data_IF_354405816274
#
_entry.id   IF_354405816274
#
_cell.length_a   1.000
_cell.length_b   1.000
_cell.length_c   1.000
_cell.angle_alpha   90.00
_cell.angle_beta   90.00
_cell.angle_gamma   90.00
#
_symmetry.space_group_name_H-M   'P 1'
#
loop_
_entity.id
_entity.type
_entity.pdbx_description
1 polymer ?
#
# COMPACT_ATOMS: atom_id res chain seq x y z
N UNK A 1 21.49 10.04 4.37
CA UNK A 1 21.64 10.47 3.36
C UNK A 1 20.19 9.89 2.14
N UNK A 2 19.98 11.29 1.66
CA UNK A 2 18.48 11.19 1.50
C UNK A 2 18.48 10.40 -0.70
N UNK A 3 19.51 9.25 -0.24
CA UNK A 3 19.42 8.43 -1.91
C UNK A 3 20.08 9.26 -2.98
N UNK A 4 20.83 10.50 -3.26
CA UNK A 4 20.95 11.24 -3.70
C UNK A 4 22.97 10.77 -3.74
N UNK A 5 23.14 10.21 -2.88
CA UNK A 5 24.71 9.65 -3.42
C UNK A 5 25.14 8.02 -2.98
N UNK A 6 25.58 7.42 -4.07
CA UNK A 6 26.49 5.92 -3.51
C UNK A 6 27.53 6.20 -3.35
N UNK A 7 27.90 5.31 -1.97
CA UNK A 7 28.88 5.39 -1.36
C UNK A 7 29.51 3.68 -1.60
N UNK A 8 30.39 3.91 -2.82
CA UNK A 8 31.32 2.65 -2.89
C UNK A 8 33.18 2.52 -2.11
N UNK A 9 32.98 1.54 -1.35
CA UNK A 9 34.15 0.51 -0.49
C UNK A 9 35.11 0.00 -1.60
N UNK A 10 36.03 0.75 -1.25
CA UNK A 10 37.36 -0.53 -1.81
C UNK A 10 37.96 0.93 -2.73
N UNK A 11 39.43 -0.27 -3.36
CA UNK A 11 40.85 1.20 -4.07
C UNK A 11 40.05 2.01 -5.74
N UNK A 12 39.20 1.58 -5.44
CA UNK A 12 37.92 2.59 -6.75
C UNK A 12 36.70 3.36 -5.96
N UNK A 13 36.62 3.04 -5.02
CA UNK A 13 35.56 3.48 -3.64
C UNK A 13 35.10 5.33 -4.12
N UNK A 14 33.95 6.12 -3.63
CA UNK A 14 33.74 7.01 -3.54
C UNK A 14 32.83 7.10 -3.46
N UNK A 15 32.33 8.50 -3.34
CA UNK A 15 30.69 9.10 -2.99
C UNK A 15 30.19 9.34 -4.82
N UNK A 16 29.42 9.40 -5.42
CA UNK A 16 29.43 9.38 -6.50
C UNK A 16 27.44 9.96 -6.73
N UNK A 17 27.55 10.88 -6.98
CA UNK A 17 25.66 11.37 -7.25
C UNK A 17 24.93 10.37 -7.71
N UNK A 18 23.96 10.17 -7.87
CA UNK A 18 23.44 9.44 -8.33
C UNK A 18 21.40 10.57 -8.52
N UNK A 19 20.62 10.45 -9.28
CA UNK A 19 19.45 10.14 -9.13
C UNK A 19 18.67 9.88 -8.59
N UNK A 20 17.55 10.58 -7.38
CA UNK A 20 16.86 10.12 -6.80
C UNK A 20 15.65 9.34 -7.10
N UNK A 21 15.36 8.02 -7.06
CA UNK A 21 14.58 7.13 -7.33
C UNK A 21 13.28 7.26 -6.39
N UNK A 22 12.01 6.60 -6.67
CA UNK A 22 10.76 6.02 -6.36
C UNK A 22 10.70 6.01 -4.79
N UNK A 23 12.34 4.99 -4.76
CA UNK A 23 12.49 4.24 -3.01
C UNK A 23 12.92 5.31 -2.51
N UNK A 24 13.36 6.06 -2.82
CA UNK A 24 14.17 7.45 -2.02
C UNK A 24 13.29 8.23 -1.26
N UNK A 25 12.02 8.51 -2.28
CA UNK A 25 10.97 9.28 -2.14
C UNK A 25 10.09 8.56 -1.19
N UNK A 26 9.68 7.22 -1.15
CA UNK A 26 9.23 6.19 -0.11
C UNK A 26 9.73 6.10 1.29
N UNK A 27 10.96 6.60 1.20
CA UNK A 27 12.33 5.93 2.61
C UNK A 27 11.91 7.76 3.08
N UNK A 28 11.67 8.96 2.53
CA UNK A 28 11.55 10.36 2.91
C UNK A 28 10.16 10.10 3.59
N UNK A 29 9.06 9.51 3.16
CA UNK A 29 7.66 9.96 3.19
C UNK A 29 7.32 9.32 4.60
N UNK A 30 8.36 8.20 4.58
CA UNK A 30 7.75 7.12 5.35
C UNK A 30 9.03 7.56 6.60
N UNK A 31 9.97 8.01 6.72
CA UNK A 31 10.83 8.70 7.75
C UNK A 31 9.75 10.34 8.38
N UNK A 32 9.13 10.79 7.82
CA UNK A 32 8.25 11.71 7.94
C UNK A 32 7.23 10.78 8.72
N UNK A 33 6.48 9.94 8.55
CA UNK A 33 4.61 9.22 9.05
C UNK A 33 5.54 9.14 10.59
N UNK A 34 7.20 8.32 10.61
CA UNK A 34 7.88 7.62 11.40
C UNK A 34 7.80 9.12 12.57
N UNK A 35 8.37 9.78 12.27
CA UNK A 35 9.39 10.69 12.80
C UNK A 35 8.34 11.87 13.59
N UNK A 36 6.96 12.29 12.70
CA UNK A 36 5.96 12.88 13.39
C UNK A 36 4.46 11.78 14.22
N UNK A 37 5.31 10.94 14.17
CA UNK A 37 3.60 9.90 14.63
C UNK A 37 2.96 9.80 14.36
N UNK A 38 2.73 10.03 13.13
CA UNK A 38 1.66 9.82 12.01
C UNK A 38 0.41 9.22 12.60
N UNK A 39 -0.80 9.37 13.18
CA UNK A 39 -1.96 8.77 13.15
C UNK A 39 -2.29 7.73 11.84
N UNK A 40 -2.56 6.72 12.32
CA UNK A 40 -3.39 5.67 11.30
C UNK A 40 -4.67 6.24 10.41
N UNK A 41 -5.50 6.93 11.34
CA UNK A 41 -6.60 7.93 10.45
C UNK A 41 -5.83 8.82 9.28
N UNK A 42 -5.29 9.90 9.69
CA UNK A 42 -4.28 10.34 8.46
C UNK A 42 -3.86 9.74 7.50
N UNK A 43 -3.57 8.24 7.27
CA UNK A 43 -2.88 7.88 6.37
C UNK A 43 -3.96 6.85 5.75
N UNK A 44 -5.42 6.75 6.38
CA UNK A 44 -6.16 6.18 5.83
C UNK A 44 -7.02 7.15 4.75
N UNK A 45 -7.01 8.16 5.18
CA UNK A 45 -7.72 9.56 4.68
C UNK A 45 -6.89 10.27 3.54
N UNK A 46 -5.82 9.97 3.62
CA UNK A 46 -4.62 9.53 2.34
C UNK A 46 -5.04 8.61 1.84
N UNK A 47 -4.90 7.49 2.03
CA UNK A 47 -5.55 6.41 0.78
C UNK A 47 -6.61 6.48 0.21
N UNK A 48 -7.83 7.04 0.87
CA UNK A 48 -9.53 7.61 0.01
C UNK A 48 -9.11 8.64 -0.66
N UNK A 49 -7.96 9.86 -0.78
CA UNK A 49 -7.54 10.71 -1.66
C UNK A 49 -6.81 10.01 -2.87
N UNK A 50 -6.26 9.03 -2.53
CA UNK A 50 -5.07 8.57 -3.83
C UNK A 50 -5.41 7.66 -4.37
N UNK A 51 -5.46 6.19 -3.89
CA UNK A 51 -5.96 5.12 -4.02
C UNK A 51 -7.21 4.86 -5.46
N UNK A 52 -8.06 5.65 -4.83
CA UNK A 52 -9.02 5.38 -6.32
C UNK A 52 -8.41 6.03 -7.70
N UNK A 53 -7.68 7.31 -7.96
CA UNK A 53 -6.87 7.71 -9.18
C UNK A 53 -6.49 6.72 -9.45
N UNK A 54 -5.37 6.27 -8.45
CA UNK A 54 -4.21 4.74 -8.83
C UNK A 54 -5.17 4.03 -9.52
N UNK A 55 -6.19 3.40 -9.55
CA UNK A 55 -6.83 2.24 -10.14
C UNK A 55 -7.26 2.79 -11.28
N UNK A 56 -8.28 4.31 -11.15
CA UNK A 56 -8.25 4.93 -12.72
C UNK A 56 -7.34 4.78 -13.84
N UNK A 57 -6.37 5.30 -12.71
CA UNK A 57 -5.37 5.15 -14.27
C UNK A 57 -4.52 3.95 -14.45
N UNK A 58 -4.54 3.47 -13.97
CA UNK A 58 -3.93 1.45 -13.48
C UNK A 58 -5.07 1.24 -14.80
N UNK A 59 -6.10 1.31 -14.89
CA UNK A 59 -7.16 0.81 -15.78
C UNK A 59 -6.88 1.27 -17.09
N UNK A 60 -5.96 2.55 -17.33
CA UNK A 60 -5.90 3.37 -18.73
C UNK A 60 -4.39 2.64 -18.97
N UNK A 61 -3.40 3.04 -18.11
CA UNK A 61 -2.36 2.58 -18.11
C UNK A 61 -1.54 0.89 -18.22
N UNK A 62 -2.45 0.06 -17.73
CA UNK A 62 -1.55 -1.22 -17.13
C UNK A 62 -1.08 -1.67 -18.64
N UNK A 63 -0.23 -2.73 -18.30
CA UNK A 63 0.35 -4.03 -19.08
C UNK A 63 -0.12 -5.38 -18.80
N UNK A 64 -0.10 -5.98 -19.37
CA UNK A 64 -0.20 -7.71 -19.09
C UNK A 64 0.64 -7.66 -18.06
N UNK A 65 1.97 -7.87 -18.10
CA UNK A 65 2.51 -7.84 -16.96
C UNK A 65 1.99 -7.47 -15.06
N UNK A 66 1.32 -5.96 -15.47
CA UNK A 66 0.72 -6.10 -14.21
C UNK A 66 -0.39 -6.46 -13.46
N UNK A 67 -0.91 -6.60 -14.85
CA UNK A 67 -2.12 -7.66 -14.60
C UNK A 67 -1.55 -9.27 -13.78
N UNK A 68 -0.43 -9.89 -13.92
CA UNK A 68 -0.16 -10.96 -13.84
C UNK A 68 0.38 -11.10 -12.37
N UNK A 69 0.61 -9.43 -12.04
CA UNK A 69 1.22 -9.59 -10.35
C UNK A 69 -0.20 -9.07 -9.49
N UNK A 70 -1.08 -8.54 -10.06
CA UNK A 70 -2.50 -8.31 -9.14
C UNK A 70 -3.02 -9.75 -8.93
N UNK A 71 -3.02 -10.38 -10.07
CA UNK A 71 -3.68 -11.72 -10.46
C UNK A 71 -2.99 -12.70 -9.03
N UNK A 72 -1.48 -12.51 -9.16
CA UNK A 72 -1.27 -13.29 -8.41
C UNK A 72 -0.92 -12.53 -6.23
N UNK A 73 -0.96 -11.42 -6.44
CA UNK A 73 -1.60 -11.21 -5.34
C UNK A 73 -3.13 -11.09 -4.42
N UNK A 74 -4.11 -11.80 -5.87
CA UNK A 74 -5.27 -11.56 -5.22
C UNK A 74 -5.33 -13.48 -5.00
N UNK A 75 -4.69 -14.04 -5.49
CA UNK A 75 -4.15 -15.56 -5.22
C UNK A 75 -4.09 -15.62 -3.68
N UNK A 76 -2.81 -15.00 -3.49
CA UNK A 76 -1.83 -15.06 -2.16
C UNK A 76 -3.21 -14.63 -1.07
N UNK A 77 -3.92 -13.39 -1.41
CA UNK A 77 -5.14 -12.67 -0.94
C UNK A 77 -6.15 -14.15 -0.44
N UNK A 78 -6.66 -14.51 -1.54
CA UNK A 78 -7.43 -15.51 -1.09
C UNK A 78 -7.21 -17.29 -0.64
N UNK A 79 -6.08 -17.66 -0.42
CA UNK A 79 -5.17 -18.62 0.18
C UNK A 79 -5.79 -18.65 1.95
N UNK A 80 -6.97 -19.67 2.01
CA UNK A 80 -7.40 -19.98 3.24
C UNK A 80 -6.85 -20.52 4.05
N UNK A 81 -5.28 -21.11 3.74
CA UNK A 81 -3.77 -21.43 4.34
C UNK A 81 -2.95 -20.32 4.85
N UNK A 82 -3.14 -19.07 4.25
CA UNK A 82 -2.90 -17.54 5.10
C UNK A 82 -2.77 -17.47 6.53
N UNK A 83 -1.64 -17.27 7.12
CA UNK A 83 -2.24 -16.80 8.37
C UNK A 83 -2.47 -15.15 8.20
N UNK A 84 -2.35 -14.44 9.04
CA UNK A 84 -2.40 -13.11 9.32
C UNK A 84 -1.81 -12.21 8.37
N UNK A 85 -0.15 -12.78 8.88
CA UNK A 85 0.84 -12.07 8.46
C UNK A 85 0.96 -11.90 6.67
N UNK A 86 0.89 -13.38 6.31
CA UNK A 86 0.60 -13.57 5.01
C UNK A 86 -0.50 -12.54 4.18
N UNK A 87 -1.80 -12.84 4.51
CA UNK A 87 -2.55 -12.08 4.13
C UNK A 87 -2.10 -10.47 4.23
N UNK A 88 -1.97 -9.89 5.41
CA UNK A 88 -1.69 -8.57 5.14
C UNK A 88 -0.64 -7.91 4.40
N UNK A 89 0.32 -9.22 4.12
CA UNK A 89 1.23 -8.73 2.87
C UNK A 89 0.96 -9.11 1.58
N UNK A 90 0.34 -9.58 1.59
CA UNK A 90 -0.57 -9.70 0.35
C UNK A 90 -1.60 -8.75 -0.41
N UNK A 91 -2.13 -8.15 0.56
CA UNK A 91 -3.26 -6.98 0.84
C UNK A 91 -2.53 -5.94 0.53
N UNK A 92 -0.99 -5.55 1.03
CA UNK A 92 -0.63 -4.83 0.97
C UNK A 92 0.59 -4.74 -0.76
N UNK A 93 1.11 -5.84 -0.88
CA UNK A 93 1.20 -5.80 -1.95
C UNK A 93 0.26 -5.49 -3.40
N UNK A 94 -0.69 -6.07 -3.07
CA UNK A 94 -2.45 -5.58 -4.18
C UNK A 94 -2.24 -4.33 -4.51
N UNK A 95 -2.37 -3.50 -3.52
CA UNK A 95 -2.25 -1.86 -3.05
C UNK A 95 -1.51 -1.05 -4.07
N UNK A 96 -0.18 -1.31 -3.23
CA UNK A 96 1.04 -1.03 -4.21
C UNK A 96 0.72 -1.63 -5.69
N UNK A 97 0.72 -2.70 -5.64
CA UNK A 97 0.50 -3.32 -7.15
C UNK A 97 -0.18 -2.03 -7.88
N UNK A 98 -1.67 -2.11 -7.95
CA UNK A 98 -2.28 -1.28 -8.05
C UNK A 98 -1.79 0.54 -8.75
N UNK A 99 -1.18 0.86 -7.78
CA UNK A 99 -0.08 2.08 -7.70
C UNK A 99 1.29 1.95 -8.92
N UNK A 100 1.69 0.90 -8.88
CA UNK A 100 2.62 0.08 -9.97
C UNK A 100 1.65 0.45 -11.29
N UNK A 101 0.75 -0.40 -11.52
CA UNK A 101 -0.08 -0.33 -12.56
C UNK A 101 -0.80 0.94 -13.26
N UNK A 102 -0.48 1.91 -12.05
CA UNK A 102 -0.90 3.51 -12.83
C UNK A 102 0.37 3.83 -13.86
N UNK A 103 1.82 3.69 -13.40
CA UNK A 103 2.70 3.62 -14.34
C UNK A 103 2.96 5.81 -13.89
N UNK A 104 2.50 6.03 -12.56
CA UNK A 104 3.04 7.33 -12.39
C UNK A 104 3.81 7.01 -10.79
N UNK A 105 5.36 7.49 -11.29
CA UNK A 105 6.12 6.82 -10.59
C UNK A 105 6.26 8.14 -9.03
N UNK A 106 5.41 9.27 -9.17
CA UNK A 106 5.00 9.79 -7.66
C UNK A 106 3.79 9.07 -7.12
N UNK A 107 3.02 8.51 -7.49
CA UNK A 107 1.82 7.61 -6.75
C UNK A 107 2.43 6.83 -6.20
N UNK A 108 3.38 6.14 -7.29
CA UNK A 108 4.18 4.75 -6.39
C UNK A 108 4.98 5.15 -5.10
N UNK A 109 5.88 6.10 -5.04
CA UNK A 109 6.30 6.48 -4.28
C UNK A 109 5.60 6.79 -3.26
N UNK A 110 4.65 7.06 -3.16
CA UNK A 110 3.91 7.56 -1.82
C UNK A 110 2.93 6.00 -1.69
N UNK A 111 2.56 6.15 -2.44
CA UNK A 111 1.52 4.57 -2.10
C UNK A 111 2.51 3.05 -1.54
N UNK A 112 3.92 3.48 -1.53
CA UNK A 112 4.90 2.48 -1.44
C UNK A 112 4.76 2.69 0.19
N UNK A 113 5.06 4.21 0.56
CA UNK A 113 5.46 4.71 1.93
C UNK A 113 4.42 5.09 2.85
N UNK A 114 3.32 4.83 2.22
CA UNK A 114 1.67 4.71 2.91
C UNK A 114 1.50 3.38 3.63
N UNK A 115 1.60 2.26 2.34
CA UNK A 115 1.76 1.03 2.51
C UNK A 115 2.62 0.66 4.14
N UNK A 116 3.71 0.94 3.63
CA UNK A 116 4.41 0.31 5.21
C UNK A 116 4.46 1.14 6.27
N UNK A 117 3.72 2.17 6.66
CA UNK A 117 2.87 2.96 7.55
C UNK A 117 1.97 2.35 8.25
N UNK A 118 0.35 1.50 7.20
CA UNK A 118 0.00 0.68 7.19
C UNK A 118 -0.38 -0.37 8.05
N UNK A 119 0.67 -0.89 7.31
CA UNK A 119 0.66 -2.78 7.97
C UNK A 119 1.43 -2.83 9.35
N UNK A 120 2.76 -2.00 9.68
CA UNK A 120 2.73 -1.44 10.96
C UNK A 120 1.49 -1.00 11.52
N UNK A 121 0.93 0.06 11.47
CA UNK A 121 -0.40 0.09 12.23
C UNK A 121 -1.20 -1.14 12.26
N UNK A 122 -1.43 -2.35 11.66
CA UNK A 122 -2.14 -2.88 11.30
C UNK A 122 -1.61 -4.37 11.95
N UNK A 123 -0.60 -4.34 11.65
CA UNK A 123 0.01 -6.43 12.03
C UNK A 123 -0.32 -7.26 13.09
N UNK A 124 -1.47 -6.28 14.33
CA UNK A 124 -1.95 -6.79 15.57
C UNK A 124 -3.18 -6.72 15.54
N UNK A 125 -3.76 -6.31 14.40
CA UNK A 125 -5.24 -6.12 14.49
C UNK A 125 -5.91 -7.63 14.26
N UNK A 126 -6.94 -7.55 15.21
CA UNK A 126 -7.57 -8.55 15.68
C UNK A 126 -8.89 -8.38 15.10
N UNK A 127 -9.61 -7.21 14.42
CA UNK A 127 -10.30 -7.29 13.50
C UNK A 127 -10.90 -8.27 12.32
N UNK A 128 -9.25 -8.11 11.55
CA UNK A 128 -9.29 -8.97 10.68
C UNK A 128 -9.40 -10.55 10.66
N UNK A 129 -10.53 -11.12 10.75
CA UNK A 129 -11.36 -12.46 10.70
C UNK A 129 -11.46 -12.99 9.37
N UNK A 130 -12.05 -14.14 9.10
CA UNK A 130 -11.93 -15.06 7.97
C UNK A 130 -13.59 -14.23 7.10
N UNK A 131 -14.42 -12.94 7.78
CA UNK A 131 -15.28 -12.38 7.05
C UNK A 131 -14.72 -11.40 6.23
N UNK A 132 -14.16 -10.11 7.12
CA UNK A 132 -12.85 -8.82 6.64
C UNK A 132 -12.00 -10.09 5.24
N UNK A 133 -11.31 -10.91 5.80
CA UNK A 133 -10.57 -11.25 4.54
C UNK A 133 -11.63 -11.94 3.48
N UNK A 134 -12.02 -12.42 3.34
CA UNK A 134 -13.65 -12.83 2.10
C UNK A 134 -13.95 -11.83 1.40
N UNK A 135 -14.54 -10.46 2.26
CA UNK A 135 -15.43 -9.58 1.54
C UNK A 135 -13.77 -8.27 1.34
N UNK A 136 -12.56 -8.65 1.92
CA UNK A 136 -11.53 -7.91 0.94
C UNK A 136 -10.77 -8.35 -0.78
N UNK A 137 -10.98 -9.73 -0.40
CA UNK A 137 -11.02 -10.69 -1.63
C UNK A 137 -11.66 -10.66 -3.17
N UNK A 138 -12.71 -10.74 -2.53
CA UNK A 138 -13.93 -10.11 -3.51
C UNK A 138 -13.97 -8.98 -4.03
N UNK A 139 -13.37 -7.82 -3.14
CA UNK A 139 -13.44 -5.83 -3.53
C UNK A 139 -12.29 -5.87 -4.33
N UNK A 140 -11.46 -6.63 -3.88
CA UNK A 140 -10.06 -6.74 -5.21
C UNK A 140 -10.19 -7.19 -6.35
N UNK A 141 -10.88 -8.41 -5.94
CA UNK A 141 -10.95 -9.28 -7.72
C UNK A 141 -11.87 -8.53 -8.83
N UNK A 142 -12.79 -7.61 -8.14
CA UNK A 142 -13.76 -6.86 -8.59
C UNK A 142 -13.28 -5.91 -9.05
N UNK A 143 -12.02 -4.94 -8.46
CA UNK A 143 -10.79 -3.75 -8.66
C UNK A 143 -10.75 -4.59 -9.71
N UNK A 144 -9.61 -5.43 -9.70
CA UNK A 144 -8.73 -5.79 -10.71
C UNK A 144 -9.50 -6.29 -11.83
N UNK A 145 -10.74 -6.96 -11.92
CA UNK A 145 -11.83 -7.28 -13.16
C UNK A 145 -12.03 -5.57 -13.64
N UNK A 146 -12.01 -4.65 -13.10
CA UNK A 146 -12.66 -3.54 -13.77
C UNK A 146 -11.17 -2.77 -14.66
N UNK A 147 -9.50 -2.83 -13.81
CA UNK A 147 -8.58 -2.56 -14.41
C UNK A 147 -8.24 -3.60 -15.81
N UNK A 148 -8.42 -4.41 -15.17
CA UNK A 148 -8.62 -5.71 -16.82
C UNK A 148 -9.04 -5.66 -17.84
N UNK A 149 -10.71 -4.58 -17.49
CA UNK A 149 -11.35 -4.41 -18.70
C UNK A 149 -11.36 -3.14 -19.09
N UNK A 150 -10.73 -2.52 -18.96
CA UNK A 150 -10.08 -0.77 -18.59
C UNK A 150 -11.53 0.15 -18.33
N UNK A 151 -11.84 -0.22 -17.82
CA UNK A 151 -13.14 0.55 -17.16
C UNK A 151 -12.46 1.51 -15.65
N UNK A 152 -12.24 2.60 -16.21
CA UNK A 152 -11.29 3.52 -15.37
C UNK A 152 -12.06 4.39 -14.22
N UNK A 153 -13.67 4.31 -14.60
CA UNK A 153 -14.61 4.90 -13.75
C UNK A 153 -15.16 3.53 -12.75
N UNK A 154 -15.58 2.27 -13.52
CA UNK A 154 -16.08 1.29 -12.18
C UNK A 154 -14.60 1.18 -11.40
N UNK A 155 -13.53 1.13 -11.81
CA UNK A 155 -11.91 0.66 -10.82
C UNK A 155 -12.27 1.76 -9.97
N UNK A 156 -11.80 3.14 -10.14
CA UNK A 156 -11.74 4.33 -9.54
C UNK A 156 -13.01 4.06 -8.46
N UNK A 157 -14.33 4.24 -8.53
CA UNK A 157 -15.54 3.77 -7.79
C UNK A 157 -15.62 2.59 -7.35
N UNK A 158 -15.32 1.74 -7.32
CA UNK A 158 -14.79 0.28 -6.54
C UNK A 158 -13.73 0.71 -5.54
N UNK A 159 -12.36 0.94 -5.99
CA UNK A 159 -11.53 1.47 -5.23
C UNK A 159 -12.06 2.15 -3.91
N UNK A 160 -12.86 3.42 -4.25
CA UNK A 160 -13.24 4.42 -3.38
C UNK A 160 -13.92 3.63 -2.56
N UNK A 161 -15.02 2.81 -2.62
CA UNK A 161 -15.74 2.12 -1.75
C UNK A 161 -14.99 1.16 -0.70
N UNK A 162 -14.31 0.49 -1.34
CA UNK A 162 -13.32 -0.48 -0.45
C UNK A 162 -12.20 0.02 0.42
N UNK A 163 -11.66 0.98 -0.02
CA UNK A 163 -11.11 2.08 1.26
C UNK A 163 -11.65 2.18 1.70
N UNK A 164 -12.70 2.78 1.66
CA UNK A 164 -13.55 3.49 2.81
C UNK A 164 -14.33 2.22 3.44
N UNK A 165 -15.03 1.65 3.64
CA UNK A 165 -15.09 0.32 3.87
C UNK A 165 -14.00 -0.11 5.27
N UNK A 166 -12.52 -0.57 4.43
CA UNK A 166 -12.20 -0.48 5.80
C UNK A 166 -11.53 0.44 6.51
N UNK A 167 -12.04 2.09 6.48
CA UNK A 167 -11.61 2.66 7.31
C UNK A 167 -12.52 3.14 8.24
N UNK A 168 -14.32 2.68 7.85
CA UNK A 168 -15.43 2.52 8.70
C UNK A 168 -14.81 1.58 9.69
N UNK A 169 -14.62 0.12 9.03
CA UNK A 169 -14.43 -1.06 10.25
C UNK A 169 -13.29 -0.70 11.33
N UNK A 170 -11.98 -0.13 11.01
CA UNK A 170 -10.95 0.77 11.84
C UNK A 170 -11.52 1.23 12.70
N UNK A 171 -12.79 2.72 12.43
CA UNK A 171 -13.55 3.72 13.10
C UNK A 171 -14.07 3.07 14.20
N UNK A 172 -15.01 1.52 13.99
CA UNK A 172 -15.81 0.87 15.20
C UNK A 172 -14.72 0.35 16.12
N UNK A 173 -13.36 0.06 15.85
CA UNK A 173 -12.48 -0.93 16.56
C UNK A 173 -12.19 -0.19 18.19
N UNK A 174 -12.58 1.10 17.62
CA UNK A 174 -12.12 2.09 19.15
C UNK A 174 -10.59 2.69 19.30
N UNK A 175 -9.37 1.87 17.72
CA UNK A 175 -8.27 2.15 18.04
C UNK A 175 -7.78 3.11 16.86
N UNK A 176 -8.76 3.59 15.69
CA UNK A 176 -8.54 4.54 14.48
C UNK A 176 -7.79 5.69 15.38
N UNK A 177 -7.85 6.67 16.46
CA UNK A 177 -7.16 7.26 17.27
C UNK A 177 -5.84 7.10 17.69
N UNK A 178 -5.78 5.94 18.43
CA UNK A 178 -4.78 5.81 19.41
C UNK A 178 -3.70 5.13 18.65
N UNK A 179 -3.42 4.01 17.21
CA UNK A 179 -2.50 3.99 16.60
C UNK A 179 -1.48 5.22 16.64
N UNK A 180 -0.47 4.75 16.64
CA UNK A 180 0.24 5.62 16.08
C UNK A 180 1.63 5.26 15.19
N UNK A 181 1.11 5.51 13.74
CA UNK A 181 2.42 4.86 13.27
C UNK A 181 3.71 5.00 12.86
N UNK A 182 4.34 3.93 13.45
CA UNK A 182 6.11 3.81 13.90
C UNK A 182 6.70 3.92 15.52
N UNK A 183 5.26 4.25 16.09
CA UNK A 183 6.29 3.97 17.78
C UNK A 183 6.45 2.18 17.63
N UNK A 184 7.69 2.42 17.86
CA UNK A 184 8.30 0.90 18.47
C UNK A 184 7.68 0.60 19.79
N UNK A 185 6.81 -0.72 19.46
CA UNK A 185 6.90 -1.12 21.13
C UNK A 185 7.77 -1.24 21.50
N UNK A 186 7.37 -0.25 22.94
CA UNK A 186 8.61 -0.49 23.60
C UNK A 186 9.72 -1.37 24.25
N UNK A 187 10.31 -2.15 23.34
CA UNK A 187 11.34 -3.53 23.38
C UNK A 187 12.04 -2.82 24.79
N UNK A 188 11.74 -3.47 25.66
CA UNK A 188 12.84 -3.03 26.70
C UNK A 188 13.68 -4.75 26.48
#
# INVERSE_FOLDING_TARGET
MQGLLNIRTGRAGGAFVQRPTTKSMANSVSMLIRGRRIKLVDLMETREALEPFCAELAARNRTDADLAELDRANQAIADPEADLEQFLKANLDWHVGVSVASHNELLIGFMIALSQGIYAGTENAAFVDSAVREVTSQAHRAITAAIRGRDATAAGRRMRRHVHSYADALAESDQREAIVVGDPAVGE
#
